data_IF_098985983988
#
_entry.id   IF_098985983988
#
_cell.length_a   1.000
_cell.length_b   1.000
_cell.length_c   1.000
_cell.angle_alpha   90.00
_cell.angle_beta   90.00
_cell.angle_gamma   90.00
#
_symmetry.space_group_name_H-M   'P 1'
#
loop_
_entity.id
_entity.type
_entity.pdbx_description
1 polymer ?
#
# COMPACT_ATOMS: atom_id res chain seq x y z
N UNK A 1 9.20 1.58 10.10
CA UNK A 1 8.92 2.55 9.46
C UNK A 1 7.73 3.11 8.41
N UNK A 2 7.07 4.27 8.76
CA UNK A 2 5.60 5.10 7.93
C UNK A 2 5.88 5.59 6.55
N UNK A 3 5.35 4.94 5.68
CA UNK A 3 4.73 4.77 4.13
C UNK A 3 3.40 5.31 3.88
N UNK A 4 3.05 6.31 2.74
CA UNK A 4 2.39 6.34 1.96
C UNK A 4 2.13 6.30 0.86
N UNK A 5 1.15 5.58 0.21
CA UNK A 5 1.10 5.14 -1.36
C UNK A 5 -0.12 6.21 -1.74
N UNK A 6 0.28 6.90 -2.39
CA UNK A 6 -0.34 7.56 -3.62
C UNK A 6 -0.61 7.40 -5.06
N UNK A 7 -1.79 7.66 -5.36
CA UNK A 7 -2.15 7.36 -7.12
C UNK A 7 -2.01 8.61 -8.01
N UNK A 8 -1.52 8.93 -8.93
CA UNK A 8 -1.66 9.70 -9.98
C UNK A 8 -2.53 9.28 -11.21
N UNK A 9 -1.92 9.85 -12.44
CA UNK A 9 -3.04 9.41 -13.27
C UNK A 9 -2.32 8.25 -14.08
N UNK A 10 -2.47 6.93 -12.79
CA UNK A 10 -2.03 5.76 -13.13
C UNK A 10 -3.30 4.57 -13.01
N UNK A 11 -3.54 3.41 -13.28
CA UNK A 11 -4.41 1.90 -13.22
C UNK A 11 -4.34 1.44 -12.03
N UNK A 12 -3.57 2.43 -11.09
CA UNK A 12 -3.55 1.23 -9.69
C UNK A 12 -2.72 -0.26 -9.44
N UNK A 13 -1.76 -0.59 -10.80
CA UNK A 13 -1.25 -1.57 -11.14
C UNK A 13 -0.28 -1.92 -10.43
N UNK A 14 0.46 -0.93 -10.01
CA UNK A 14 2.09 -0.60 -8.54
C UNK A 14 1.44 -1.22 -7.78
N UNK A 15 0.22 -0.21 -7.52
CA UNK A 15 -0.44 -0.87 -5.55
C UNK A 15 -0.89 -2.10 -5.42
N UNK A 16 -1.32 -2.82 -6.64
CA UNK A 16 -2.16 -4.17 -7.08
C UNK A 16 -0.90 -4.90 -6.90
N UNK A 17 0.42 -4.70 -7.66
CA UNK A 17 1.72 -5.88 -7.86
C UNK A 17 2.42 -5.33 -6.34
N UNK A 18 2.01 -4.60 -5.36
CA UNK A 18 2.04 -4.38 -4.04
C UNK A 18 1.45 -5.95 -3.29
N UNK A 19 0.41 -5.61 -3.07
CA UNK A 19 -0.39 -7.08 -3.12
C UNK A 19 -0.15 -8.35 -3.76
N UNK A 20 0.18 -8.02 -5.12
CA UNK A 20 0.59 -9.35 -5.23
C UNK A 20 1.79 -10.26 -4.73
N UNK A 21 2.33 -9.49 -3.41
CA UNK A 21 3.10 -10.21 -2.56
C UNK A 21 2.42 -11.37 -1.70
N UNK A 22 1.21 -11.47 -1.36
CA UNK A 22 0.54 -12.12 -1.06
C UNK A 22 0.84 -12.65 0.16
N UNK A 23 1.37 -13.49 1.11
CA UNK A 23 1.72 -14.07 2.26
C UNK A 23 2.88 -13.15 2.65
N UNK A 24 3.32 -12.98 1.78
CA UNK A 24 4.64 -11.84 2.24
C UNK A 24 4.44 -10.85 2.54
N UNK A 25 3.31 -10.09 1.95
CA UNK A 25 2.79 -8.86 2.31
C UNK A 25 2.93 -8.63 4.50
N UNK A 26 2.18 -9.71 4.81
CA UNK A 26 2.59 -10.06 6.06
C UNK A 26 3.58 -9.62 6.80
N UNK A 27 4.41 -9.80 6.36
CA UNK A 27 6.19 -10.08 7.06
C UNK A 27 6.25 -8.29 6.68
N UNK A 28 5.95 -7.81 5.68
CA UNK A 28 6.07 -6.65 4.75
C UNK A 28 5.79 -5.09 5.87
N UNK A 29 4.51 -5.63 5.93
CA UNK A 29 3.34 -4.70 6.90
C UNK A 29 3.87 -4.39 8.69
N UNK A 30 4.58 -5.62 9.06
CA UNK A 30 5.03 -5.94 10.46
C UNK A 30 6.34 -5.08 10.25
N UNK A 31 7.16 -4.71 9.38
CA UNK A 31 8.05 -3.70 9.34
C UNK A 31 7.82 -2.35 9.05
N UNK A 32 6.77 -2.16 8.36
CA UNK A 32 6.24 -0.96 7.39
C UNK A 32 5.20 -0.96 7.24
N UNK A 33 4.81 0.52 8.49
CA UNK A 33 3.35 1.02 8.63
C UNK A 33 3.13 1.66 7.48
N UNK A 34 2.11 1.12 6.57
CA UNK A 34 1.13 1.86 5.95
C UNK A 34 0.50 2.44 6.26
N UNK A 35 0.68 4.39 6.42
CA UNK A 35 -0.60 5.02 7.20
C UNK A 35 -1.26 6.02 6.10
N UNK A 36 -0.85 5.85 4.57
CA UNK A 36 -2.21 6.53 4.18
C UNK A 36 -2.27 5.68 2.53
N UNK A 37 -2.99 5.39 2.06
CA UNK A 37 -3.56 4.76 0.36
C UNK A 37 -4.54 4.62 0.26
N UNK A 38 -5.46 5.28 -1.18
CA UNK A 38 -6.56 5.60 -1.53
C UNK A 38 -7.29 4.04 -1.87
N UNK A 39 -6.49 3.26 -1.89
CA UNK A 39 -6.84 2.11 -2.55
C UNK A 39 -7.06 0.88 -1.66
N UNK A 40 -6.19 0.88 -0.51
CA UNK A 40 -6.23 -0.23 0.51
C UNK A 40 -6.48 0.46 1.83
N UNK A 41 -6.60 1.62 2.41
CA UNK A 41 -7.20 2.38 2.99
C UNK A 41 -7.91 3.15 3.07
N UNK A 42 -9.16 3.56 4.48
CA UNK A 42 -9.78 4.43 4.64
C UNK A 42 -9.77 5.88 5.22
N UNK A 43 -7.97 5.91 5.48
CA UNK A 43 -7.63 7.38 6.10
C UNK A 43 -7.54 8.97 4.46
N UNK A 44 -8.40 9.25 4.67
CA UNK A 44 -8.53 10.44 3.46
C UNK A 44 -7.74 11.46 4.18
N UNK A 45 -6.63 11.76 4.98
CA UNK A 45 -5.73 12.98 5.06
C UNK A 45 -4.74 12.47 5.67
#
# INVERSE_FOLDING_TARGET
MKIAIEELAGCSGCTIAVLDLHEMLLDVIEEADIVYSPVIMDTKE
#
